data_IF_268824454842
#
_entry.id   IF_268824454842
#
_cell.length_a   1.000
_cell.length_b   1.000
_cell.length_c   1.000
_cell.angle_alpha   90.00
_cell.angle_beta   90.00
_cell.angle_gamma   90.00
#
_symmetry.space_group_name_H-M   'P 1'
#
loop_
_entity.id
_entity.type
_entity.pdbx_description
1 polymer ?
#
# COMPACT_ATOMS: atom_id res chain seq x y z
N UNK A 1 -16.04 4.00 -1.75
CA UNK A 1 -15.87 5.31 -2.79
C UNK A 1 -14.34 5.53 -2.70
N UNK A 2 -13.94 6.01 -1.63
CA UNK A 2 -12.11 6.39 -1.45
C UNK A 2 -11.15 5.29 -1.56
N UNK A 3 -11.38 3.75 -1.36
CA UNK A 3 -10.41 3.09 -1.33
C UNK A 3 -10.82 2.37 -2.80
N UNK A 4 -11.65 2.32 -3.65
CA UNK A 4 -11.66 1.79 -4.65
C UNK A 4 -10.87 2.84 -5.81
N UNK A 5 -10.90 4.00 -5.69
CA UNK A 5 -10.19 5.32 -6.10
C UNK A 5 -8.50 5.02 -5.72
N UNK A 6 -8.21 4.78 -5.13
CA UNK A 6 -6.90 4.29 -4.80
C UNK A 6 -6.28 3.17 -5.33
N UNK A 7 -7.44 2.11 -5.96
CA UNK A 7 -6.59 0.51 -6.18
C UNK A 7 -7.09 1.21 -7.87
N UNK A 8 -7.03 1.94 -8.57
CA UNK A 8 -7.29 2.31 -9.82
C UNK A 8 -5.74 2.81 -10.57
N UNK A 9 -5.03 2.94 -9.26
CA UNK A 9 -3.86 3.71 -9.90
C UNK A 9 -4.18 5.15 -11.15
N UNK A 10 -4.81 5.57 -11.69
CA UNK A 10 -4.91 6.63 -12.15
C UNK A 10 -5.19 7.42 -11.47
N UNK A 11 -3.99 8.57 -11.85
CA UNK A 11 -3.23 9.90 -11.00
C UNK A 11 -5.16 10.56 -10.61
N UNK A 12 -5.69 11.31 -11.39
CA UNK A 12 -7.42 11.79 -11.31
C UNK A 12 -7.46 11.53 -10.09
N UNK A 13 -7.99 10.32 -10.33
CA UNK A 13 -8.69 9.62 -9.72
C UNK A 13 -7.89 9.48 -8.22
N UNK A 14 -6.96 9.19 -7.54
CA UNK A 14 -6.05 9.23 -6.63
C UNK A 14 -6.38 10.14 -6.03
N UNK A 15 -6.00 11.58 -6.59
CA UNK A 15 -6.16 12.53 -6.23
C UNK A 15 -7.27 12.97 -5.44
N UNK A 16 -8.65 12.85 -6.43
CA UNK A 16 -9.95 12.73 -6.16
C UNK A 16 -10.30 12.13 -4.79
N UNK A 17 -9.21 10.93 -4.01
CA UNK A 17 -9.23 10.06 -3.39
C UNK A 17 -8.98 10.82 -2.17
N UNK A 18 -7.84 11.43 -2.25
CA UNK A 18 -7.31 12.29 -1.11
C UNK A 18 -7.85 13.45 -0.79
N UNK A 19 -8.63 14.13 -2.20
CA UNK A 19 -9.26 15.29 -1.18
C UNK A 19 -10.47 14.43 -0.66
N UNK A 20 -11.33 13.57 -0.86
CA UNK A 20 -12.81 13.02 -0.34
C UNK A 20 -12.27 12.69 1.14
N UNK A 21 -11.05 12.08 1.29
CA UNK A 21 -10.04 11.57 2.62
C UNK A 21 -10.15 12.75 3.19
N UNK A 22 -9.50 13.77 3.40
CA UNK A 22 -9.11 15.20 4.34
C UNK A 22 -10.72 15.90 4.53
N UNK A 23 -11.86 15.87 3.44
CA UNK A 23 -13.24 16.02 4.05
C UNK A 23 -13.96 14.91 5.09
N UNK A 24 -13.59 13.85 4.66
CA UNK A 24 -13.85 12.49 5.97
C UNK A 24 -13.21 12.81 7.41
N UNK A 25 -11.62 12.76 7.17
CA UNK A 25 -10.87 13.02 8.23
C UNK A 25 -11.70 14.31 8.94
N UNK A 26 -11.58 15.20 8.57
CA UNK A 26 -12.00 16.45 9.55
C UNK A 26 -13.37 16.30 10.16
N UNK A 27 -14.59 15.91 9.28
CA UNK A 27 -15.68 15.46 9.86
C UNK A 27 -15.26 14.56 11.23
N UNK A 28 -15.05 13.26 10.89
CA UNK A 28 -14.87 12.86 11.77
C UNK A 28 -13.84 12.81 13.54
N UNK A 29 -12.79 13.59 13.04
CA UNK A 29 -11.87 13.93 14.05
C UNK A 29 -12.77 15.18 15.14
N UNK A 30 -13.33 16.22 14.27
CA UNK A 30 -13.70 17.21 14.62
C UNK A 30 -15.41 17.09 15.09
N UNK A 31 -16.04 16.24 14.32
CA UNK A 31 -17.40 16.01 15.01
C UNK A 31 -17.27 14.81 16.24
N UNK A 32 -16.12 14.05 16.51
CA UNK A 32 -16.32 13.69 17.26
C UNK A 32 -15.49 14.19 18.59
N UNK A 33 -14.71 14.89 18.29
CA UNK A 33 -14.13 15.61 19.30
C UNK A 33 -15.39 16.44 20.15
N UNK A 34 -16.07 17.33 19.32
CA UNK A 34 -17.60 18.09 19.82
C UNK A 34 -18.61 16.84 20.60
N UNK A 35 -18.70 15.99 19.99
CA UNK A 35 -19.31 14.90 20.26
C UNK A 35 -19.04 14.87 21.92
N UNK A 36 -17.66 14.27 22.16
CA UNK A 36 -17.66 13.89 23.39
C UNK A 36 -17.12 14.82 24.67
N UNK A 37 -17.08 16.18 24.20
CA UNK A 37 -16.99 17.28 24.57
C UNK A 37 -18.35 17.65 25.34
N UNK A 38 -19.42 17.56 24.58
CA UNK A 38 -20.92 17.62 24.81
C UNK A 38 -21.23 16.45 26.00
N UNK A 39 -21.15 15.45 25.13
CA UNK A 39 -21.19 14.60 25.73
C UNK A 39 -21.09 14.32 28.04
N UNK A 40 -19.22 14.80 27.54
CA UNK A 40 -18.89 14.63 28.88
C UNK A 40 -19.16 15.08 30.72
N UNK A 41 -19.36 15.05 31.15
CA UNK A 41 -18.95 16.14 32.29
C UNK A 41 -18.18 17.45 32.33
N UNK A 42 -18.53 18.14 32.58
CA UNK A 42 -16.45 19.31 33.12
C UNK A 42 -15.69 19.07 33.42
N UNK A 43 -15.96 18.17 34.48
CA UNK A 43 -14.63 17.25 35.41
C UNK A 43 -13.63 16.51 34.43
N UNK A 44 -14.73 16.19 33.46
CA UNK A 44 -13.96 14.86 32.89
C UNK A 44 -13.88 15.16 31.11
N UNK A 45 -13.94 16.23 30.64
CA UNK A 45 -13.63 16.55 29.38
C UNK A 45 -12.63 16.38 29.13
N UNK A 46 -11.44 16.95 29.43
CA UNK A 46 -9.77 16.98 29.76
C UNK A 46 -9.32 15.51 29.20
N UNK A 47 -9.89 14.19 30.22
CA UNK A 47 -9.51 13.08 30.46
C UNK A 47 -10.04 12.66 28.85
N UNK A 48 -11.60 12.92 28.42
CA UNK A 48 -12.24 12.08 27.43
C UNK A 48 -11.48 12.29 26.19
N UNK A 49 -11.15 13.71 26.11
CA UNK A 49 -10.93 14.49 25.23
C UNK A 49 -9.09 13.72 24.46
N UNK A 50 -8.19 13.29 25.96
CA UNK A 50 -6.90 12.80 25.53
C UNK A 50 -7.16 10.90 25.37
N UNK A 51 -8.43 10.50 25.61
CA UNK A 51 -8.41 9.20 25.57
C UNK A 51 -9.04 8.79 24.08
N UNK A 52 -10.08 9.92 23.30
CA UNK A 52 -10.68 9.75 22.19
C UNK A 52 -9.02 10.04 21.06
N UNK A 53 -8.46 10.48 21.36
CA UNK A 53 -6.98 11.12 21.04
C UNK A 53 -5.85 9.98 20.93
N UNK A 54 -5.98 9.12 21.82
CA UNK A 54 -5.09 8.61 22.14
C UNK A 54 -5.39 6.79 21.75
N UNK A 55 -6.90 6.68 21.36
CA UNK A 55 -7.82 5.33 20.64
C UNK A 55 -8.00 5.52 19.48
N UNK A 56 -7.28 6.86 18.84
CA UNK A 56 -7.79 7.27 17.49
C UNK A 56 -6.27 7.45 16.58
N UNK A 57 -5.29 8.30 17.35
CA UNK A 57 -3.94 8.27 17.27
C UNK A 57 -2.97 7.56 17.60
N UNK A 58 -3.43 7.27 18.63
CA UNK A 58 -2.10 5.87 19.00
C UNK A 58 -2.75 4.46 19.09
N UNK A 59 -3.58 4.43 19.40
CA UNK A 59 -3.98 2.26 18.86
C UNK A 59 -4.37 2.35 17.98
N UNK A 60 -5.33 2.99 17.50
CA UNK A 60 -5.82 3.05 15.78
C UNK A 60 -4.98 3.09 14.67
N UNK A 61 -3.94 4.11 15.19
CA UNK A 61 -3.12 3.83 14.14
C UNK A 61 -2.08 2.72 14.24
N UNK A 62 -1.63 2.06 15.49
CA UNK A 62 -0.84 0.96 15.56
C UNK A 62 -1.17 -0.16 15.06
N UNK A 63 -2.53 -0.22 15.07
CA UNK A 63 -3.26 -1.39 14.72
C UNK A 63 -3.42 -1.19 12.95
N UNK A 64 -3.98 -0.26 12.61
CA UNK A 64 -4.20 -0.27 11.04
C UNK A 64 -2.40 0.00 10.38
N UNK A 65 -1.40 0.32 11.06
CA UNK A 65 -0.30 0.12 10.48
C UNK A 65 0.32 -1.17 10.05
N UNK A 66 0.00 -2.40 11.68
CA UNK A 66 0.05 -3.37 11.42
C UNK A 66 -0.48 -4.94 10.59
N UNK A 67 -1.94 -3.85 10.40
CA UNK A 67 -2.73 -4.64 9.32
C UNK A 67 -1.94 -4.41 7.65
N UNK A 68 -1.93 -2.56 7.56
CA UNK A 68 -1.93 -2.48 6.17
C UNK A 68 -0.16 -2.98 6.22
N UNK A 69 0.87 -3.53 6.80
CA UNK A 69 2.05 -4.48 6.94
C UNK A 69 1.64 -5.39 5.99
N UNK A 70 0.72 -6.56 7.04
CA UNK A 70 0.42 -7.57 6.51
C UNK A 70 0.08 -7.98 5.37
N UNK A 71 -1.21 -6.88 4.87
CA UNK A 71 -2.38 -6.66 3.46
C UNK A 71 -0.93 -6.42 2.41
N UNK A 72 0.19 -5.97 2.51
CA UNK A 72 1.20 -5.61 1.95
C UNK A 72 2.00 -6.74 1.76
N UNK A 73 2.17 -7.73 2.57
CA UNK A 73 3.15 -8.32 2.28
C UNK A 73 2.31 -10.12 1.65
N UNK A 74 1.14 -9.71 2.04
CA UNK A 74 0.03 -10.75 1.32
C UNK A 74 -0.18 -10.46 -0.25
N UNK A 75 0.11 -9.21 -0.63
CA UNK A 75 -0.28 -8.91 -1.94
C UNK A 75 1.27 -8.37 -2.87
N UNK A 76 1.94 -8.71 -3.10
CA UNK A 76 3.35 -8.78 -3.92
C UNK A 76 3.33 -8.17 -4.67
N UNK A 77 4.15 -7.65 -5.46
CA UNK A 77 4.67 -7.35 -6.95
C UNK A 77 4.58 -8.69 -7.51
N UNK A 78 3.92 -8.49 -9.05
CA UNK A 78 3.19 -10.26 -9.66
C UNK A 78 4.68 -10.14 -10.16
N UNK A 79 5.85 -9.59 -10.13
CA UNK A 79 6.99 -9.49 -10.88
C UNK A 79 7.86 -9.76 -9.54
N UNK A 80 8.43 -10.88 -9.67
CA UNK A 80 9.47 -11.74 -8.27
C UNK A 80 10.75 -12.38 -8.98
N UNK A 81 11.65 -11.83 -8.39
CA UNK A 81 13.25 -12.75 -8.81
C UNK A 81 13.33 -13.32 -7.21
N UNK A 82 13.80 -14.30 -7.59
CA UNK A 82 14.57 -15.42 -7.35
C UNK A 82 15.81 -14.65 -6.50
N UNK A 83 16.54 -14.51 -5.26
CA UNK A 83 17.59 -13.92 -4.63
C UNK A 83 18.42 -14.81 -3.81
N UNK A 84 19.48 -15.08 -3.41
CA UNK A 84 20.29 -15.75 -2.53
C UNK A 84 20.75 -14.65 -1.53
N UNK A 85 20.26 -15.37 0.29
CA UNK A 85 20.38 -14.16 0.90
C UNK A 85 21.09 -15.52 1.73
N UNK A 86 20.19 -16.67 2.38
CA UNK A 86 20.78 -17.76 2.73
C UNK A 86 20.29 -19.29 2.14
N UNK A 87 19.02 -18.58 1.89
CA UNK A 87 17.91 -19.18 1.18
C UNK A 87 18.15 -18.60 -0.19
N UNK A 88 17.06 -19.44 -0.74
CA UNK A 88 16.74 -18.82 -2.12
C UNK A 88 15.10 -18.44 -1.92
N UNK A 89 15.04 -16.68 -2.17
CA UNK A 89 14.16 -16.29 -1.64
C UNK A 89 13.48 -15.46 -2.50
N UNK A 90 12.01 -15.55 -2.61
CA UNK A 90 11.65 -14.34 -4.01
C UNK A 90 11.07 -12.74 -3.37
N UNK A 91 11.71 -11.87 -4.41
CA UNK A 91 12.20 -10.35 -4.27
C UNK A 91 11.50 -9.80 -4.92
N UNK A 92 11.11 -8.77 -4.79
CA UNK A 92 10.71 -7.94 -5.89
C UNK A 92 11.63 -7.25 -6.84
N UNK A 93 11.43 -6.88 -8.16
CA UNK A 93 12.98 -6.45 -9.21
C UNK A 93 13.87 -5.63 -8.33
N UNK A 94 15.00 -5.91 -8.44
CA UNK A 94 15.47 -4.90 -7.85
C UNK A 94 16.05 -3.38 -8.16
N UNK A 95 16.47 -2.65 -7.78
CA UNK A 95 16.59 -0.90 -8.00
C UNK A 95 17.18 -1.34 -9.12
N UNK A 96 16.19 0.21 -9.88
CA UNK A 96 16.70 0.14 -11.47
C UNK A 96 17.82 1.02 -11.33
N UNK A 97 18.28 1.84 -10.26
CA UNK A 97 19.29 2.49 -10.41
C UNK A 97 20.98 1.67 -10.25
N UNK A 98 20.40 0.99 -9.57
CA UNK A 98 21.92 -0.40 -9.05
C UNK A 98 21.85 -1.09 -10.15
N UNK A 99 20.90 -1.24 -10.77
CA UNK A 99 21.16 -1.91 -12.22
C UNK A 99 22.17 -1.79 -13.11
N UNK A 100 21.24 -0.33 -13.63
CA UNK A 100 21.65 0.66 -14.70
C UNK A 100 23.03 1.08 -14.22
N UNK A 101 23.81 0.82 -12.98
CA UNK A 101 25.11 0.97 -12.32
C UNK A 101 26.01 0.37 -13.11
N UNK A 102 25.51 -1.05 -12.03
CA UNK A 102 26.14 -2.55 -12.83
C UNK A 102 26.46 -2.71 -14.26
N UNK A 103 25.16 -2.29 -15.29
CA UNK A 103 25.09 -2.23 -16.25
C UNK A 103 25.94 -1.61 -17.01
N UNK A 104 26.15 -0.05 -16.50
CA UNK A 104 27.36 0.87 -16.99
C UNK A 104 26.48 1.72 -17.79
N UNK A 105 25.23 1.72 -18.01
CA UNK A 105 23.89 2.35 -18.87
C UNK A 105 23.64 3.35 -18.29
N UNK A 106 22.75 4.46 -19.15
CA UNK A 106 22.04 5.12 -18.66
C UNK A 106 20.97 5.06 -17.66
N UNK A 107 20.36 6.04 -16.83
CA UNK A 107 19.11 5.23 -16.56
C UNK A 107 17.89 5.20 -17.09
N UNK A 108 17.73 5.91 -18.52
CA UNK A 108 16.59 5.88 -18.85
C UNK A 108 16.63 5.23 -20.22
N UNK A 109 18.12 4.67 -20.50
CA UNK A 109 17.82 3.13 -21.80
C UNK A 109 17.50 2.01 -21.05
N UNK A 110 16.71 1.78 -22.51
CA UNK A 110 15.75 0.42 -21.95
C UNK A 110 16.63 -0.82 -21.76
N UNK A 111 16.29 -1.85 -20.88
CA UNK A 111 17.20 -2.94 -20.43
C UNK A 111 16.56 -4.16 -21.02
N UNK A 112 17.66 -5.13 -21.71
CA UNK A 112 17.00 -6.32 -22.35
C UNK A 112 17.88 -7.41 -21.70
N UNK A 113 17.47 -8.68 -21.88
CA UNK A 113 17.41 -9.85 -20.95
C UNK A 113 19.14 -10.42 -21.00
N UNK A 114 19.52 -10.00 -22.40
CA UNK A 114 20.91 -10.52 -23.11
C UNK A 114 22.27 -9.47 -21.89
N UNK A 115 21.76 -8.85 -21.72
CA UNK A 115 22.58 -7.65 -20.98
C UNK A 115 22.89 -7.78 -19.28
N UNK A 116 22.10 -8.82 -19.11
CA UNK A 116 21.79 -8.81 -17.52
C UNK A 116 23.33 -9.46 -16.97
N UNK A 117 24.22 -9.09 -16.07
CA UNK A 117 25.11 -9.64 -15.50
C UNK A 117 25.28 -11.09 -14.68
N UNK A 118 26.39 -11.71 -15.21
CA UNK A 118 26.60 -13.06 -14.81
C UNK A 118 25.61 -12.98 -12.96
N UNK A 119 26.12 -12.09 -11.96
CA UNK A 119 25.80 -11.94 -10.69
C UNK A 119 25.49 -11.00 -10.69
N UNK A 120 24.10 -10.57 -9.85
CA UNK A 120 23.99 -9.27 -9.22
C UNK A 120 23.68 -8.99 -7.80
N UNK A 121 24.52 -8.15 -7.16
CA UNK A 121 24.62 -8.14 -5.55
C UNK A 121 23.88 -7.00 -4.97
N UNK A 122 23.10 -7.06 -4.54
CA UNK A 122 22.66 -5.79 -3.75
C UNK A 122 22.51 -5.74 -2.23
N UNK A 123 22.52 -4.54 -1.28
CA UNK A 123 22.70 -4.71 -0.02
C UNK A 123 21.38 -3.71 0.24
N UNK A 124 20.68 -4.67 0.95
CA UNK A 124 19.17 -4.46 1.21
C UNK A 124 19.27 -4.29 2.69
N UNK A 125 19.54 -2.64 3.01
CA UNK A 125 19.27 -2.97 4.63
C UNK A 125 20.81 -4.07 5.60
N UNK A 126 20.37 -4.78 6.21
CA UNK A 126 21.10 -5.94 6.89
C UNK A 126 21.19 -7.20 5.86
N UNK A 127 20.75 -7.27 4.74
CA UNK A 127 20.58 -8.70 4.03
C UNK A 127 21.75 -8.85 2.76
N UNK A 128 22.01 -9.28 2.07
CA UNK A 128 22.98 -9.40 1.16
C UNK A 128 22.00 -10.09 0.11
N UNK A 129 21.58 -9.49 -1.01
CA UNK A 129 20.50 -10.56 -1.83
C UNK A 129 21.99 -10.37 -3.51
N UNK A 130 21.71 -11.65 -3.74
CA UNK A 130 22.74 -12.36 -4.67
C UNK A 130 21.65 -12.88 -5.94
N UNK A 131 21.73 -12.22 -6.80
CA UNK A 131 20.73 -12.60 -7.94
C UNK A 131 21.74 -13.13 -9.19
N UNK A 132 21.44 -13.73 -9.77
CA UNK A 132 21.49 -14.90 -10.68
C UNK A 132 21.19 -14.76 -12.00
N UNK A 133 22.35 -14.54 -13.65
CA UNK A 133 21.79 -14.06 -14.80
C UNK A 133 20.52 -14.64 -14.91
N UNK A 134 20.20 -15.41 -15.12
CA UNK A 134 19.09 -15.88 -15.22
C UNK A 134 17.82 -15.88 -15.13
N UNK A 135 17.74 -15.83 -13.71
CA UNK A 135 16.39 -14.86 -13.02
C UNK A 135 16.21 -13.86 -13.06
N UNK A 136 17.23 -12.97 -13.29
CA UNK A 136 16.92 -11.77 -13.30
C UNK A 136 16.42 -11.66 -15.05
N UNK A 137 16.82 -12.20 -16.26
CA UNK A 137 16.81 -12.04 -17.73
C UNK A 137 15.26 -13.28 -17.82
N UNK A 138 14.97 -13.45 -17.03
CA UNK A 138 13.66 -14.00 -17.30
C UNK A 138 12.63 -12.97 -16.28
N UNK A 139 13.13 -12.18 -15.06
CA UNK A 139 12.30 -11.21 -14.60
C UNK A 139 12.10 -9.82 -15.72
N UNK A 140 13.20 -9.88 -16.35
CA UNK A 140 13.30 -8.84 -17.60
C UNK A 140 12.38 -9.04 -18.75
N UNK A 141 12.52 -10.06 -19.07
CA UNK A 141 11.37 -10.90 -19.96
C UNK A 141 10.05 -10.85 -19.39
N UNK A 142 9.83 -11.19 -18.19
CA UNK A 142 8.47 -10.72 -18.04
C UNK A 142 8.00 -9.43 -17.49
N UNK A 143 8.74 -8.46 -17.37
CA UNK A 143 8.33 -7.12 -17.60
C UNK A 143 8.42 -6.41 -18.36
N UNK A 144 8.78 -6.55 -19.70
CA UNK A 144 8.37 -6.48 -21.12
C UNK A 144 6.85 -6.59 -21.22
N UNK A 145 6.15 -5.40 -21.91
CA UNK A 145 5.03 -5.00 -21.57
C UNK A 145 4.54 -5.28 -23.06
N UNK A 146 4.91 -4.63 -23.93
CA UNK A 146 4.61 -4.40 -25.34
C UNK A 146 5.58 -5.15 -26.18
N UNK A 147 6.66 -6.59 -25.77
CA UNK A 147 7.17 -7.46 -26.26
C UNK A 147 8.13 -6.78 -27.32
N UNK A 148 8.85 -5.75 -27.77
CA UNK A 148 9.63 -5.30 -27.95
C UNK A 148 11.20 -5.96 -27.49
N UNK A 149 11.48 -6.46 -26.58
CA UNK A 149 13.01 -7.76 -25.91
C UNK A 149 13.53 -6.13 -25.07
N UNK A 150 13.22 -4.88 -24.96
CA UNK A 150 13.76 -4.29 -24.19
C UNK A 150 12.83 -3.81 -22.77
N UNK A 151 12.68 -3.51 -21.43
CA UNK A 151 12.50 -2.62 -20.80
C UNK A 151 12.73 -1.24 -20.54
N UNK A 152 11.78 -0.59 -20.80
CA UNK A 152 11.83 0.54 -20.21
C UNK A 152 11.82 1.03 -18.85
N UNK A 153 12.08 2.16 -18.20
CA UNK A 153 11.97 2.54 -16.71
C UNK A 153 10.41 2.72 -16.50
N UNK A 154 9.84 3.18 -17.47
CA UNK A 154 8.19 3.09 -16.98
C UNK A 154 7.83 1.34 -16.85
N UNK A 155 7.84 0.32 -17.49
CA UNK A 155 7.50 -0.82 -17.41
C UNK A 155 8.57 -1.68 -16.14
N UNK A 156 9.28 -1.27 -15.71
CA UNK A 156 10.23 -1.49 -14.64
C UNK A 156 9.16 -0.92 -13.18
N UNK A 157 8.98 0.31 -13.36
CA UNK A 157 8.54 0.99 -12.36
C UNK A 157 7.18 0.13 -11.99
N UNK A 158 6.38 -0.60 -12.98
CA UNK A 158 4.96 -0.73 -12.99
C UNK A 158 5.05 -2.51 -12.60
N UNK A 159 6.10 -3.31 -13.24
CA UNK A 159 6.96 -4.24 -12.76
C UNK A 159 7.15 -4.40 -11.12
N UNK A 160 7.50 -3.31 -10.80
CA UNK A 160 7.92 -3.07 -9.09
C UNK A 160 6.28 -2.77 -8.00
N UNK A 161 5.48 -2.34 -9.28
CA UNK A 161 4.42 -1.67 -8.41
C UNK A 161 3.83 -3.13 -7.67
N UNK A 162 3.15 -2.92 -6.44
CA UNK A 162 2.60 -3.69 -5.18
C UNK A 162 1.22 -3.50 -6.07
N UNK A 163 0.31 -5.14 -5.58
CA UNK A 163 -1.29 -5.04 -6.01
C UNK A 163 -1.78 -4.08 -5.67
N UNK A 164 -1.92 -2.92 -5.68
CA UNK A 164 -2.85 -1.77 -4.93
C UNK A 164 -4.01 -2.29 -4.82
N UNK A 165 -4.60 -2.54 -5.99
CA UNK A 165 -6.41 -2.56 -5.94
C UNK A 165 -6.62 -3.74 -4.55
N UNK A 166 -6.11 -5.09 -4.67
CA UNK A 166 -6.24 -5.64 -3.77
C UNK A 166 -6.00 -5.42 -2.09
N UNK A 167 -4.23 -4.60 -2.03
CA UNK A 167 -3.91 -4.06 -0.85
C UNK A 167 -5.58 -3.31 -0.48
N UNK A 168 -5.95 -2.08 -1.24
CA UNK A 168 -7.56 -1.38 -0.94
C UNK A 168 -8.35 -1.58 -0.80
N UNK A 169 -8.63 -3.21 -1.37
CA UNK A 169 -9.99 -3.51 -1.26
C UNK A 169 -10.00 -4.05 0.11
N UNK A 170 -9.18 -4.75 1.13
CA UNK A 170 -9.59 -5.12 2.48
C UNK A 170 -9.92 -3.80 3.18
N UNK A 171 -9.40 -2.42 3.33
CA UNK A 171 -10.20 -1.81 3.87
C UNK A 171 -11.49 -1.06 3.34
N UNK A 172 -11.93 -1.38 1.92
CA UNK A 172 -13.12 -1.43 1.49
C UNK A 172 -14.20 -1.79 1.93
N UNK A 173 -14.02 -3.36 2.39
CA UNK A 173 -14.54 -4.56 2.25
C UNK A 173 -14.79 -3.87 4.35
N UNK A 174 -14.08 -3.48 5.04
CA UNK A 174 -13.87 -3.12 6.28
C UNK A 174 -14.30 -1.78 6.35
N UNK A 175 -14.93 -1.01 5.35
CA UNK A 175 -15.47 0.05 5.81
C UNK A 175 -16.93 -0.15 5.27
N UNK A 176 -17.27 -1.35 4.75
CA UNK A 176 -18.77 -1.43 4.05
C UNK A 176 -19.34 -2.59 5.12
N UNK A 177 -18.73 -3.23 5.74
CA UNK A 177 -18.81 -3.72 7.16
C UNK A 177 -19.19 -2.84 8.40
N UNK A 178 -18.64 -2.24 8.31
CA UNK A 178 -19.26 -1.28 9.14
C UNK A 178 -20.55 -0.30 8.97
N UNK A 179 -20.19 0.25 7.93
CA UNK A 179 -21.79 0.17 7.11
C UNK A 179 -22.58 -0.25 7.60
N UNK A 180 -22.63 -1.53 7.44
CA UNK A 180 -23.35 -2.74 7.31
C UNK A 180 -24.31 -2.60 8.87
N UNK A 181 -23.18 -2.97 9.96
CA UNK A 181 -23.61 -2.75 11.24
C UNK A 181 -24.23 -1.46 11.99
N UNK A 182 -23.52 -0.31 10.97
CA UNK A 182 -24.46 0.83 11.56
C UNK A 182 -26.05 0.96 10.95
N UNK A 183 -26.09 0.32 9.82
CA UNK A 183 -27.32 0.05 9.26
C UNK A 183 -28.75 -0.91 10.27
N UNK A 184 -27.68 -1.78 10.50
CA UNK A 184 -28.47 -2.59 11.29
C UNK A 184 -28.69 -2.34 12.64
N UNK A 185 -27.94 -1.49 13.57
CA UNK A 185 -27.24 -1.34 15.08
C UNK A 185 -27.98 -0.10 15.45
N UNK A 186 -28.43 0.48 14.97
CA UNK A 186 -28.70 1.90 14.93
C UNK A 186 -29.86 2.97 14.34
N UNK A 187 -30.87 1.37 13.91
CA UNK A 187 -32.19 1.90 12.95
C UNK A 187 -32.96 2.42 14.02
N UNK A 188 -33.66 3.40 14.28
CA UNK A 188 -34.80 3.40 15.13
C UNK A 188 -35.83 2.46 14.89
N UNK A 189 -36.50 2.31 16.22
CA UNK A 189 -38.00 1.60 16.18
C UNK A 189 -38.72 2.42 15.52
N UNK A 190 -39.89 2.02 14.97
CA UNK A 190 -41.11 2.56 14.13
C UNK A 190 -42.03 3.12 15.15
N UNK A 191 -41.80 4.34 15.27
CA UNK A 191 -42.09 4.87 15.84
C UNK A 191 -43.84 4.87 15.59
N UNK A 192 -44.46 3.79 16.53
CA UNK A 192 -45.90 3.87 16.31
C UNK A 192 -46.41 2.19 17.29
N UNK A 193 -45.60 1.92 18.55
CA UNK A 193 -45.74 0.56 19.27
C UNK A 193 -45.32 1.50 20.72
N UNK A 194 -45.67 2.53 21.64
CA UNK A 194 -45.99 2.32 22.62
C UNK A 194 -47.54 2.59 23.35
#
# INVERSE_FOLDING_TARGET
>A
VRYFLFGTLSFSLVVLGLVLHGICYDFFFVASQIYVDTKADVTQRARAQSFIAFVTLGLGMFVGAYAAGFTKDYNPPRIQVAAVKTETVKTPLPDLQALATELRIGEDQPISPDQMPQQFVVEAGDARLDYQQQDLAAAVTAADRDGDGAVTRPEWRMAQADDWFNIWLWPALGAGATLIFFWFGFRDPKAGQR
#
